data_IF_154147329665
#
_entry.id   IF_154147329665
#
_cell.length_a   1.000
_cell.length_b   1.000
_cell.length_c   1.000
_cell.angle_alpha   90.00
_cell.angle_beta   90.00
_cell.angle_gamma   90.00
#
_symmetry.space_group_name_H-M   'P 1'
#
loop_
_entity.id
_entity.type
_entity.pdbx_description
1 polymer ?
#
# COMPACT_ATOMS: atom_id res chain seq x y z
N UNK A 1 27.89 25.81 7.04
CA UNK A 1 26.94 27.16 8.07
C UNK A 1 24.94 27.02 7.56
N UNK A 2 25.10 26.66 6.25
CA UNK A 2 23.79 26.58 6.36
C UNK A 2 22.71 24.85 6.40
N UNK A 3 23.80 24.12 6.57
CA UNK A 3 22.99 22.67 7.03
C UNK A 3 22.98 22.65 8.84
N UNK A 4 23.58 23.46 9.17
CA UNK A 4 23.14 23.62 10.44
C UNK A 4 22.04 24.80 11.09
N UNK A 5 21.67 25.61 9.97
CA UNK A 5 20.37 26.51 10.14
C UNK A 5 19.20 25.66 9.56
N UNK A 6 19.33 24.79 8.50
CA UNK A 6 18.14 23.85 8.35
C UNK A 6 18.23 22.77 9.65
N UNK A 7 18.80 22.38 10.16
CA UNK A 7 18.52 21.66 11.33
C UNK A 7 18.12 22.30 12.37
N UNK A 8 18.38 23.75 13.10
CA UNK A 8 17.53 24.43 14.20
C UNK A 8 16.20 25.00 13.76
N UNK A 9 15.93 24.96 12.24
CA UNK A 9 14.59 25.17 12.35
C UNK A 9 13.29 24.46 13.04
N UNK A 10 12.68 24.91 13.61
CA UNK A 10 10.98 23.77 14.45
C UNK A 10 10.79 23.04 13.05
N UNK A 11 11.07 21.90 12.68
CA UNK A 11 10.32 20.75 12.13
C UNK A 11 8.83 20.86 12.64
N UNK A 12 8.03 21.27 11.84
CA UNK A 12 6.26 20.93 12.66
C UNK A 12 6.48 19.59 12.76
N UNK A 13 6.04 19.07 13.38
CA UNK A 13 6.19 17.32 13.72
C UNK A 13 4.64 17.03 13.33
N UNK A 14 4.63 16.10 12.63
CA UNK A 14 3.34 15.86 12.35
C UNK A 14 2.45 15.03 13.67
N UNK A 15 1.31 15.62 13.91
CA UNK A 15 0.51 14.87 14.15
C UNK A 15 -0.48 13.39 14.24
N UNK A 16 -1.22 13.20 14.81
CA UNK A 16 -2.09 11.83 14.60
C UNK A 16 -2.47 11.83 13.35
N UNK A 17 -3.72 12.57 13.00
CA UNK A 17 -4.02 12.74 11.77
C UNK A 17 -3.55 12.63 10.38
N UNK A 18 -2.42 13.72 9.74
CA UNK A 18 -1.75 13.79 9.30
C UNK A 18 -0.66 12.11 9.32
N UNK A 19 -0.04 11.95 10.02
CA UNK A 19 0.71 10.59 10.38
C UNK A 19 0.13 9.42 9.87
N UNK A 20 -1.09 9.64 10.23
CA UNK A 20 -2.16 8.35 9.96
C UNK A 20 -2.70 8.42 8.75
N UNK A 21 -3.04 9.70 7.66
CA UNK A 21 -3.24 9.86 6.48
C UNK A 21 -2.30 9.34 5.50
N UNK A 22 -0.78 9.80 6.00
CA UNK A 22 0.13 9.47 4.76
C UNK A 22 0.76 7.88 5.08
N UNK A 23 0.37 7.55 6.29
CA UNK A 23 0.85 5.90 6.35
C UNK A 23 -0.34 5.10 5.41
N UNK A 24 -1.81 5.54 6.44
CA UNK A 24 -3.02 4.83 6.12
C UNK A 24 -2.94 4.66 4.79
N UNK A 25 -2.80 5.84 3.51
CA UNK A 25 -3.66 5.83 2.27
C UNK A 25 -2.95 4.47 1.81
N UNK A 26 -1.45 4.44 2.08
CA UNK A 26 -0.82 3.18 1.71
C UNK A 26 -1.67 1.94 2.20
N UNK A 27 -1.99 1.81 3.28
CA UNK A 27 -3.05 0.65 3.42
C UNK A 27 -3.77 0.70 3.20
N UNK A 28 -4.65 1.65 3.09
CA UNK A 28 -5.91 1.66 3.09
C UNK A 28 -6.05 1.53 1.60
N UNK A 29 -5.18 2.37 0.20
CA UNK A 29 -5.37 1.98 -0.94
C UNK A 29 -5.36 0.48 -1.15
N UNK A 30 -4.94 -0.07 -0.97
CA UNK A 30 -4.32 -2.01 -0.61
C UNK A 30 -5.77 -2.40 -0.82
N UNK A 31 -6.46 -2.38 -0.05
CA UNK A 31 -8.13 -2.47 -0.57
C UNK A 31 -8.53 -2.81 -1.62
N UNK A 32 -8.90 -1.77 -2.38
CA UNK A 32 -8.71 -1.66 -4.01
C UNK A 32 -8.24 -2.41 -4.58
N UNK A 33 -7.44 -3.39 -4.34
CA UNK A 33 -6.96 -4.60 -5.45
C UNK A 33 -7.06 -5.78 -4.04
N UNK A 34 -6.77 -5.89 -3.06
CA UNK A 34 -6.08 -7.47 -2.31
C UNK A 34 -7.54 -7.59 -1.79
N UNK A 35 -8.93 -7.02 -2.13
CA UNK A 35 -9.88 -7.74 -1.92
C UNK A 35 -10.55 -8.49 -3.39
N UNK A 36 -9.75 -7.57 -4.31
CA UNK A 36 -9.97 -8.69 -5.89
C UNK A 36 -9.04 -9.69 -5.79
N UNK A 37 -8.07 -9.63 -5.44
CA UNK A 37 -7.48 -10.53 -5.72
C UNK A 37 -7.65 -12.32 -4.74
N UNK A 38 -7.84 -11.68 -3.40
CA UNK A 38 -8.29 -12.86 -2.24
C UNK A 38 -9.39 -13.54 -3.19
N UNK A 39 -10.33 -12.54 -3.47
CA UNK A 39 -11.88 -13.15 -3.88
C UNK A 39 -11.59 -14.20 -4.95
N UNK A 40 -10.68 -13.94 -5.91
CA UNK A 40 -9.97 -14.67 -7.37
C UNK A 40 -9.03 -15.40 -6.88
N UNK A 41 -8.83 -15.64 -5.85
CA UNK A 41 -7.96 -16.88 -5.11
C UNK A 41 -8.48 -17.54 -4.21
N UNK A 42 -9.48 -17.51 -3.36
CA UNK A 42 -9.83 -18.04 -2.11
C UNK A 42 -11.54 -18.14 -2.52
N UNK A 43 -12.29 -17.42 -3.71
CA UNK A 43 -13.39 -17.22 -3.43
C UNK A 43 -14.57 -17.03 -2.36
N UNK A 44 -15.15 -18.09 -2.16
CA UNK A 44 -16.16 -17.84 -1.18
C UNK A 44 -15.51 -17.68 0.39
N UNK A 45 -14.40 -18.16 0.28
CA UNK A 45 -13.36 -18.40 1.70
C UNK A 45 -12.65 -17.13 2.17
N UNK A 46 -13.19 -16.36 1.15
CA UNK A 46 -12.18 -14.80 1.40
C UNK A 46 -12.42 -14.22 2.70
N UNK A 47 -13.15 -13.81 3.32
CA UNK A 47 -13.13 -13.54 4.45
C UNK A 47 -11.96 -14.18 5.88
N UNK A 48 -11.54 -15.56 5.52
CA UNK A 48 -10.76 -16.23 6.62
C UNK A 48 -9.19 -15.14 6.42
N UNK A 49 -8.80 -15.60 5.28
CA UNK A 49 -7.91 -15.24 5.05
C UNK A 49 -7.24 -13.82 5.30
N UNK A 50 -8.47 -12.94 4.47
CA UNK A 50 -8.48 -11.44 5.14
C UNK A 50 -8.59 -11.23 6.76
N UNK A 51 -9.19 -12.00 7.86
CA UNK A 51 -9.16 -12.01 9.08
C UNK A 51 -7.97 -12.75 9.59
N UNK A 52 -7.09 -13.78 8.85
CA UNK A 52 -5.83 -14.05 9.01
C UNK A 52 -4.61 -13.08 9.27
N UNK A 53 -5.04 -12.08 7.80
CA UNK A 53 -3.96 -11.18 7.78
C UNK A 53 -4.42 -9.79 8.68
N UNK A 54 -5.36 -9.78 8.89
CA UNK A 54 -5.82 -8.94 9.91
C UNK A 54 -5.44 -8.94 11.73
N UNK A 55 -5.08 -10.56 11.91
CA UNK A 55 -4.65 -11.19 12.90
C UNK A 55 -3.66 -11.12 13.05
N UNK A 56 -2.68 -11.42 11.92
CA UNK A 56 -0.82 -11.25 11.81
C UNK A 56 -0.85 -9.29 11.82
N UNK A 57 -1.55 -8.47 11.51
CA UNK A 57 -1.06 -7.50 11.74
C UNK A 57 -1.44 -6.84 12.87
N UNK A 58 -2.31 -7.24 13.47
CA UNK A 58 -2.50 -6.80 14.90
C UNK A 58 -1.08 -7.48 16.08
N UNK A 59 -0.86 -8.47 15.68
CA UNK A 59 0.37 -8.79 16.63
C UNK A 59 1.77 -7.76 15.99
N UNK A 60 1.87 -7.93 14.84
CA UNK A 60 2.57 -7.34 14.04
C UNK A 60 2.95 -5.95 14.67
N UNK A 61 1.89 -5.41 14.92
CA UNK A 61 1.46 -3.97 15.55
C UNK A 61 2.83 -3.66 16.58
N UNK A 62 2.82 -4.79 17.32
CA UNK A 62 3.64 -4.39 18.79
C UNK A 62 4.89 -4.74 18.38
N UNK A 63 5.36 -5.64 17.80
CA UNK A 63 6.73 -5.94 17.63
C UNK A 63 7.52 -4.63 16.74
N UNK A 64 6.23 -3.77 15.97
CA UNK A 64 7.12 -2.79 15.23
C UNK A 64 6.83 -1.27 15.65
N UNK A 65 5.69 -1.68 16.54
CA UNK A 65 6.13 -0.36 17.51
C UNK A 65 7.00 -0.33 18.66
N UNK A 66 7.68 -1.35 19.12
CA UNK A 66 8.57 -1.72 20.20
C UNK A 66 10.16 -1.23 19.10
N UNK A 67 10.25 -1.72 18.25
CA UNK A 67 11.32 -1.68 17.59
C UNK A 67 11.60 -0.45 16.62
N UNK A 68 10.88 0.32 16.27
CA UNK A 68 10.78 1.48 15.76
C UNK A 68 10.82 2.86 16.84
N UNK A 69 10.07 2.67 17.69
CA UNK A 69 10.33 3.50 19.06
C UNK A 69 11.47 3.22 19.98
N UNK A 70 12.48 2.68 19.70
CA UNK A 70 13.77 1.86 19.86
C UNK A 70 14.91 2.76 19.10
N UNK A 71 14.88 2.24 17.98
CA UNK A 71 15.73 3.03 17.45
C UNK A 71 14.78 3.57 16.32
N UNK A 72 14.19 4.93 16.44
CA UNK A 72 13.28 5.90 15.77
C UNK A 72 13.94 6.85 14.51
N UNK A 73 14.71 6.00 13.70
CA UNK A 73 15.47 6.39 12.24
C UNK A 73 14.72 5.91 11.47
N UNK A 74 14.52 6.80 10.07
CA UNK A 74 13.54 6.44 8.97
C UNK A 74 14.65 5.68 8.15
N UNK A 75 13.68 5.02 7.39
CA UNK A 75 14.44 3.73 6.91
C UNK A 75 14.05 2.30 7.73
N UNK A 76 13.44 2.60 8.62
CA UNK A 76 12.39 1.59 9.19
C UNK A 76 12.85 0.02 9.34
N UNK A 77 12.60 -1.18 8.91
CA UNK A 77 12.67 -2.32 8.99
C UNK A 77 14.08 -2.54 8.53
N UNK A 78 15.04 -2.23 7.40
CA UNK A 78 16.38 -2.06 7.60
C UNK A 78 17.13 -1.45 8.70
N UNK A 79 17.30 -0.44 9.21
CA UNK A 79 17.70 0.08 9.76
C UNK A 79 17.76 -0.51 10.96
N UNK A 80 16.75 -1.46 11.58
CA UNK A 80 16.35 -1.99 12.97
C UNK A 80 17.36 -3.39 12.44
N UNK A 81 17.05 -3.74 11.59
CA UNK A 81 18.19 -5.29 11.14
C UNK A 81 19.79 -5.03 11.10
N UNK A 82 19.82 -3.95 10.59
CA UNK A 82 21.49 -3.44 10.44
C UNK A 82 21.99 -3.36 12.07
N UNK A 83 21.32 -3.02 13.14
CA UNK A 83 21.46 -2.57 14.17
C UNK A 83 21.37 -4.27 15.10
N UNK A 84 20.50 -4.97 14.90
CA UNK A 84 20.57 -6.27 15.73
C UNK A 84 21.04 -7.33 15.04
N UNK A 85 20.96 -7.68 13.51
CA UNK A 85 21.23 -9.03 12.88
C UNK A 85 22.84 -8.43 12.36
N UNK A 86 23.42 -9.92 11.48
CA UNK A 86 24.29 -9.93 10.84
C UNK A 86 24.00 -9.29 9.32
N UNK A 87 25.44 -7.98 8.90
CA UNK A 87 25.27 -7.66 7.61
C UNK A 87 24.69 -8.24 6.34
N UNK A 88 24.86 -9.77 6.83
CA UNK A 88 24.37 -10.34 5.34
C UNK A 88 23.26 -10.60 5.68
N UNK A 89 22.37 -10.55 7.09
CA UNK A 89 21.01 -10.86 7.11
C UNK A 89 20.04 -9.13 6.94
N UNK A 90 20.92 -8.07 7.02
CA UNK A 90 20.35 -6.74 6.60
C UNK A 90 20.20 -6.47 5.72
N UNK A 91 21.21 -6.71 4.54
CA UNK A 91 21.56 -6.66 3.51
C UNK A 91 20.19 -7.87 2.43
N UNK A 92 19.97 -9.15 2.82
CA UNK A 92 19.10 -9.57 2.02
C UNK A 92 17.66 -9.07 2.67
N UNK A 93 17.17 -8.69 3.65
CA UNK A 93 16.03 -7.93 4.45
C UNK A 93 15.77 -6.60 3.08
N UNK A 94 17.09 -6.08 3.01
CA UNK A 94 16.94 -4.65 1.80
C UNK A 94 16.85 -5.37 0.71
N UNK A 95 17.00 -6.26 0.24
CA UNK A 95 16.48 -6.70 -1.52
C UNK A 95 14.92 -7.05 -1.31
N UNK A 96 15.15 -7.79 0.09
CA UNK A 96 13.14 -7.37 0.04
C UNK A 96 12.38 -6.43 0.66
N UNK A 97 12.91 -5.57 0.84
CA UNK A 97 12.24 -4.00 0.85
C UNK A 97 12.59 -3.26 -0.44
N UNK A 98 13.36 -3.48 -1.09
CA UNK A 98 13.77 -2.91 -2.73
C UNK A 98 12.13 -3.56 -3.46
N UNK A 99 12.38 -5.01 -3.00
CA UNK A 99 11.11 -5.79 -3.91
C UNK A 99 9.74 -5.28 -3.71
N UNK A 100 9.72 -5.41 -2.68
CA UNK A 100 8.25 -4.63 -1.82
C UNK A 100 7.98 -3.23 -2.45
N UNK A 101 8.50 -2.07 -2.23
CA UNK A 101 8.57 -1.12 -2.38
C UNK A 101 8.69 -1.11 -4.42
N UNK A 102 9.38 -1.95 -5.44
CA UNK A 102 9.44 -2.24 -6.39
C UNK A 102 7.56 -2.40 -7.10
N UNK A 103 7.01 -3.62 -6.26
CA UNK A 103 5.98 -4.32 -6.66
C UNK A 103 4.67 -3.49 -5.87
N UNK A 104 4.95 -3.09 -5.01
CA UNK A 104 3.71 -1.91 -4.43
C UNK A 104 3.57 -0.83 -5.75
N UNK A 105 4.66 0.03 -5.63
CA UNK A 105 4.58 0.97 -6.63
C UNK A 105 4.14 0.53 -8.14
N UNK A 106 4.23 -0.68 -8.92
CA UNK A 106 3.79 -1.14 -10.02
C UNK A 106 2.51 -1.69 -9.51
N UNK A 107 2.34 -2.29 -8.74
CA UNK A 107 0.83 -2.81 -8.78
C UNK A 107 -0.51 -1.67 -8.24
N UNK A 108 0.03 -0.37 -7.76
CA UNK A 108 -0.38 0.58 -7.82
C UNK A 108 -0.62 1.66 -8.87
N UNK A 109 0.45 1.61 -9.60
CA UNK A 109 0.00 2.13 -10.39
C UNK A 109 -1.26 1.40 -11.87
N UNK A 110 -0.68 0.27 -11.95
CA UNK A 110 -1.17 -0.56 -12.32
C UNK A 110 -2.96 -0.75 -12.44
N UNK A 111 -3.42 -1.05 -11.27
CA UNK A 111 -4.75 -0.89 -10.88
C UNK A 111 -5.28 0.26 -10.69
N UNK A 112 -4.41 1.49 -10.60
CA UNK A 112 -5.00 3.30 -10.34
C UNK A 112 -5.51 3.33 -12.18
N UNK A 113 -4.93 2.89 -12.94
CA UNK A 113 -4.96 3.02 -13.92
C UNK A 113 -6.33 1.83 -14.84
N UNK A 114 -6.09 0.72 -14.53
CA UNK A 114 -7.21 -0.05 -14.26
C UNK A 114 -8.39 0.18 -14.12
N UNK A 115 -8.87 1.13 -12.91
CA UNK A 115 -9.90 1.40 -12.54
C UNK A 115 -9.91 2.67 -13.50
N UNK A 116 -9.13 3.54 -14.02
CA UNK A 116 -9.84 4.73 -14.86
C UNK A 116 -10.23 3.86 -16.43
N UNK A 117 -9.15 3.18 -16.47
CA UNK A 117 -9.73 2.10 -17.81
C UNK A 117 -11.36 1.77 -18.11
N UNK A 118 -11.60 1.24 -16.58
CA UNK A 118 -13.52 1.36 -16.57
C UNK A 118 -14.49 2.31 -16.83
N UNK A 119 -14.08 3.59 -16.84
CA UNK A 119 -14.47 4.93 -17.28
C UNK A 119 -13.87 4.95 -18.68
N UNK A 120 -12.62 5.32 -19.09
CA UNK A 120 -12.54 5.74 -20.67
C UNK A 120 -11.45 4.92 -20.88
N UNK A 121 -11.65 3.92 -21.93
CA UNK A 121 -10.92 2.93 -22.89
C UNK A 121 -8.93 3.79 -22.79
N UNK A 122 -8.52 3.22 -22.37
CA UNK A 122 -7.10 3.77 -22.37
C UNK A 122 -6.08 2.35 -22.55
N UNK A 123 -5.12 2.72 -23.23
CA UNK A 123 -4.37 1.46 -23.04
C UNK A 123 -3.18 1.60 -22.08
N UNK A 124 -3.55 0.21 -21.51
CA UNK A 124 -3.39 -0.27 -19.94
C UNK A 124 -1.75 -0.03 -19.33
N UNK A 125 -0.56 -0.80 -20.18
CA UNK A 125 0.44 -0.59 -20.12
C UNK A 125 1.21 0.74 -20.70
N UNK A 126 0.81 1.19 -21.38
CA UNK A 126 1.70 2.60 -21.51
C UNK A 126 1.08 3.81 -20.62
N UNK A 127 -0.20 3.78 -19.83
CA UNK A 127 -0.84 4.75 -19.10
C UNK A 127 0.35 4.69 -17.98
N UNK A 128 -0.21 3.02 -17.84
CA UNK A 128 0.80 2.58 -16.39
C UNK A 128 2.10 3.44 -16.47
N UNK A 129 3.27 3.03 -17.33
CA UNK A 129 4.86 3.86 -17.73
C UNK A 129 4.78 5.17 -17.63
N UNK A 130 3.49 5.81 -17.94
CA UNK A 130 3.17 6.94 -18.15
C UNK A 130 2.91 8.01 -17.15
N UNK A 131 2.63 7.12 -16.06
CA UNK A 131 1.94 7.41 -14.34
C UNK A 131 3.04 7.47 -13.90
N UNK A 132 3.93 6.45 -14.15
CA UNK A 132 5.21 6.17 -13.22
C UNK A 132 6.17 7.02 -13.54
N UNK A 133 6.13 7.19 -14.48
CA UNK A 133 7.10 8.89 -14.87
C UNK A 133 6.88 10.15 -14.60
N UNK A 134 5.54 10.33 -14.14
CA UNK A 134 4.77 11.33 -13.96
C UNK A 134 5.20 11.56 -12.63
N UNK A 135 4.94 10.58 -11.78
CA UNK A 135 5.37 10.27 -10.24
C UNK A 135 6.73 10.84 -10.33
N UNK A 136 7.56 9.80 -10.95
CA UNK A 136 9.60 9.81 -10.58
C UNK A 136 9.46 11.33 -11.13
N UNK A 137 9.08 12.16 -11.83
CA UNK A 137 9.25 13.54 -12.42
C UNK A 137 8.77 14.13 -10.55
N UNK A 138 7.63 14.27 -10.25
CA UNK A 138 7.47 14.87 -9.08
C UNK A 138 8.54 14.52 -7.99
N UNK A 139 8.33 13.74 -7.59
CA UNK A 139 9.48 12.62 -7.02
C UNK A 139 11.14 13.61 -6.87
N UNK A 140 11.41 13.65 -8.29
CA UNK A 140 12.29 14.51 -8.38
C UNK A 140 12.46 16.30 -8.22
N UNK A 141 11.20 16.74 -8.14
CA UNK A 141 11.02 18.02 -8.14
C UNK A 141 11.18 17.95 -6.68
N UNK A 142 10.95 16.96 -5.90
CA UNK A 142 10.60 17.07 -4.60
C UNK A 142 9.18 17.84 -3.81
N UNK A 143 8.24 16.90 -4.35
CA UNK A 143 6.81 17.21 -3.87
C UNK A 143 6.39 16.37 -3.26
N UNK A 144 6.64 16.22 -1.68
CA UNK A 144 6.34 15.44 -0.64
C UNK A 144 5.08 16.24 -0.19
N UNK A 145 4.58 16.76 -0.09
CA UNK A 145 3.52 17.86 0.45
C UNK A 145 2.33 17.21 1.39
N UNK A 146 2.56 16.84 2.71
CA UNK A 146 1.75 15.83 3.22
C UNK A 146 0.18 16.43 3.80
N UNK A 147 0.25 17.72 3.69
CA UNK A 147 -0.94 18.66 4.10
C UNK A 147 -2.71 18.70 3.75
N UNK A 148 -2.00 17.94 2.30
CA UNK A 148 -3.26 17.32 1.19
C UNK A 148 -3.99 16.05 1.51
N UNK A 149 -2.68 15.23 1.60
CA UNK A 149 -2.47 14.09 1.93
C UNK A 149 -4.19 13.59 2.52
N UNK A 150 -4.26 14.10 3.81
CA UNK A 150 -5.36 13.70 4.65
C UNK A 150 -6.16 13.73 4.35
N UNK A 151 -6.80 14.84 3.57
CA UNK A 151 -7.77 15.28 2.83
C UNK A 151 -8.50 13.94 1.60
N UNK A 152 -7.54 13.77 0.77
CA UNK A 152 -7.89 12.47 0.02
C UNK A 152 -8.22 11.14 0.92
N UNK A 153 -7.24 10.88 2.40
CA UNK A 153 -7.53 10.03 2.86
C UNK A 153 -8.63 9.86 3.64
N UNK A 154 -9.02 10.88 4.20
CA UNK A 154 -10.23 10.90 5.07
C UNK A 154 -11.47 11.00 3.46
N UNK A 155 -11.58 11.75 2.84
CA UNK A 155 -12.42 11.29 1.61
C UNK A 155 -12.73 9.75 0.71
N UNK A 156 -11.37 8.97 0.74
CA UNK A 156 -11.31 7.66 0.58
C UNK A 156 -12.44 7.07 1.78
N UNK A 157 -11.64 7.13 3.13
CA UNK A 157 -12.61 6.74 4.18
C UNK A 157 -13.79 6.61 4.10
N UNK A 158 -14.51 7.88 3.40
CA UNK A 158 -15.61 8.22 3.35
C UNK A 158 -16.47 7.32 2.21
N UNK A 159 -16.02 7.09 0.94
CA UNK A 159 -16.54 6.53 0.09
C UNK A 159 -16.45 5.15 0.82
N UNK A 160 -15.46 4.82 0.81
CA UNK A 160 -15.69 2.59 1.50
C UNK A 160 -16.24 2.37 2.81
N UNK A 161 -16.75 3.52 3.45
CA UNK A 161 -17.80 3.28 4.60
C UNK A 161 -19.47 3.41 4.02
N UNK A 162 -19.20 4.58 2.38
CA UNK A 162 -20.65 4.25 1.92
C UNK A 162 -21.12 3.19 0.99
N UNK A 163 -19.56 2.70 0.76
CA UNK A 163 -19.66 1.38 -0.29
C UNK A 163 -19.76 0.18 0.72
N UNK A 164 -19.28 0.31 1.75
CA UNK A 164 -19.49 -0.85 3.08
C UNK A 164 -21.02 -1.03 3.22
N UNK A 165 -21.77 0.16 3.59
CA UNK A 165 -22.95 0.48 4.65
C UNK A 165 -23.99 0.07 3.34
N UNK A 166 -23.74 0.43 2.02
CA UNK A 166 -24.62 0.27 0.57
C UNK A 166 -24.49 -1.48 0.83
N UNK A 167 -23.39 -2.03 0.58
CA UNK A 167 -23.73 -3.72 0.24
C UNK A 167 -24.42 -4.41 1.91
N UNK A 168 -24.45 -4.09 2.54
CA UNK A 168 -24.98 -4.30 3.76
C UNK A 168 -26.68 -4.10 3.54
N UNK A 169 -27.08 -3.01 3.69
CA UNK A 169 -28.43 -2.68 3.29
C UNK A 169 -28.76 -3.81 1.89
N UNK A 170 -27.96 -3.43 0.66
CA UNK A 170 -28.50 -4.49 -0.51
C UNK A 170 -28.49 -5.66 0.04
N UNK A 171 -27.51 -6.51 0.53
CA UNK A 171 -27.55 -7.51 1.11
C UNK A 171 -28.99 -8.04 2.02
N UNK A 172 -29.26 -7.35 2.88
CA UNK A 172 -30.64 -7.36 3.58
C UNK A 172 -31.25 -7.61 2.43
N UNK A 173 -31.45 -6.72 1.50
CA UNK A 173 -33.15 -6.56 0.74
C UNK A 173 -33.11 -7.58 -0.36
N UNK A 174 -31.70 -8.03 -0.77
CA UNK A 174 -31.72 -9.04 -1.72
C UNK A 174 -30.89 -10.30 -1.30
N UNK A 175 -31.80 -11.11 -0.52
CA UNK A 175 -31.48 -12.90 0.08
C UNK A 175 -31.20 -13.44 -0.89
N UNK A 176 -29.94 -12.98 -1.69
CA UNK A 176 -29.38 -14.52 -2.74
C UNK A 176 -28.13 -14.75 -2.29
N UNK A 177 -27.93 -15.87 -1.09
CA UNK A 177 -27.01 -16.78 -0.25
C UNK A 177 -27.16 -18.03 -1.27
N UNK A 178 -26.35 -17.97 -2.46
CA UNK A 178 -25.90 -19.19 -2.97
C UNK A 178 -24.67 -19.58 -2.39
N UNK A 179 -24.44 -20.82 -1.89
CA UNK A 179 -23.57 -21.70 -1.24
C UNK A 179 -23.12 -23.00 -2.09
N UNK A 180 -22.44 -23.39 -3.08
CA UNK A 180 -21.94 -23.99 -3.37
C UNK A 180 -20.76 -23.15 -3.91
N UNK A 181 -19.07 -24.31 -4.07
CA UNK A 181 -18.36 -24.51 -4.17
C UNK A 181 -17.41 -23.65 -3.44
N UNK A 182 -16.10 -24.32 -2.84
CA UNK A 182 -15.26 -23.78 -2.04
C UNK A 182 -13.65 -24.08 -2.57
N UNK A 183 -13.16 -22.86 -2.75
CA UNK A 183 -11.65 -22.69 -3.40
C UNK A 183 -10.55 -22.53 -2.24
N UNK A 184 -9.59 -22.65 -2.26
CA UNK A 184 -8.47 -22.99 -1.45
C UNK A 184 -8.27 -21.49 -0.42
N UNK A 185 -7.64 -21.49 0.83
CA UNK A 185 -7.36 -20.22 1.08
C UNK A 185 -5.74 -19.66 0.59
N UNK A 186 -5.86 -18.38 0.56
CA UNK A 186 -4.41 -17.84 0.18
C UNK A 186 -4.44 -16.48 0.85
N UNK A 187 -3.57 -16.24 1.42
CA UNK A 187 -3.01 -15.02 2.21
C UNK A 187 -2.66 -14.35 1.10
N UNK A 188 -2.72 -13.32 0.71
CA UNK A 188 -2.30 -11.81 0.22
C UNK A 188 -2.29 -10.82 1.09
N UNK A 189 -0.85 -10.38 0.28
CA UNK A 189 -0.47 -9.21 1.51
C UNK A 189 -1.01 -8.60 1.13
N UNK A 190 -1.79 -7.64 2.52
CA UNK A 190 -1.73 -6.15 2.91
C UNK A 190 -0.66 -5.50 2.99
N UNK A 191 -0.64 -4.09 2.27
CA UNK A 191 0.80 -3.43 2.00
C UNK A 191 1.03 -2.30 3.26
N UNK A 192 1.42 -1.59 3.01
CA UNK A 192 2.04 -0.30 3.31
C UNK A 192 2.05 -0.01 5.00
N UNK A 193 1.11 -1.52 5.90
CA UNK A 193 1.95 -1.37 7.42
C UNK A 193 3.87 -0.49 7.45
N UNK A 194 4.42 -1.13 6.60
CA UNK A 194 5.69 -0.77 6.83
C UNK A 194 6.43 0.76 6.80
N UNK A 195 5.54 1.16 5.87
CA UNK A 195 5.76 2.68 5.20
C UNK A 195 5.42 3.82 6.33
N UNK A 196 4.66 3.20 7.46
CA UNK A 196 4.82 4.20 8.52
C UNK A 196 6.35 4.60 9.58
N UNK A 197 6.87 3.47 9.06
CA UNK A 197 8.05 3.89 9.47
C UNK A 197 9.28 4.14 9.32
N UNK A 198 8.66 4.77 7.50
CA UNK A 198 9.50 6.02 7.02
C UNK A 198 9.43 7.36 7.14
N UNK A 199 8.15 7.33 8.43
CA UNK A 199 8.09 8.99 8.93
C UNK A 199 8.49 9.36 10.30
N UNK A 200 8.71 8.17 10.98
CA UNK A 200 8.80 8.05 12.40
C UNK A 200 9.78 9.33 12.93
N UNK A 201 10.28 9.88 11.89
CA UNK A 201 10.90 11.36 12.41
C UNK A 201 10.52 12.39 12.59
N UNK A 202 9.66 12.34 11.25
CA UNK A 202 8.60 13.27 11.45
C UNK A 202 7.37 13.66 11.89
N UNK A 203 7.46 12.07 12.56
CA UNK A 203 6.01 12.49 14.01
C UNK A 203 6.48 12.95 15.32
N UNK A 204 5.17 13.35 16.04
CA UNK A 204 5.48 13.91 16.99
C UNK A 204 5.65 12.77 18.41
N UNK A 205 6.57 12.74 19.54
CA UNK A 205 6.35 11.43 20.68
C UNK A 205 4.96 11.13 20.62
N UNK A 206 5.23 9.61 21.32
CA UNK A 206 3.72 8.92 21.28
C UNK A 206 2.64 9.18 19.88
N UNK A 207 3.35 9.44 18.82
CA UNK A 207 2.19 9.71 17.68
C UNK A 207 1.75 8.34 17.51
N UNK A 208 3.47 7.79 16.69
CA UNK A 208 3.52 6.48 16.18
C UNK A 208 2.71 5.44 16.49
N UNK A 209 2.80 5.28 17.76
CA UNK A 209 1.77 3.73 18.00
C UNK A 209 0.36 4.26 17.92
N UNK A 210 -0.09 5.28 18.03
CA UNK A 210 -1.80 5.48 17.38
C UNK A 210 -1.84 5.57 16.15
N UNK A 211 -0.55 6.16 15.47
CA UNK A 211 -0.69 5.85 13.80
C UNK A 211 -0.60 4.13 12.92
N UNK A 212 -0.34 3.30 13.83
CA UNK A 212 -0.22 1.73 14.09
C UNK A 212 -1.32 1.22 14.46
N UNK A 213 -1.92 1.75 15.29
CA UNK A 213 -3.26 1.47 15.98
C UNK A 213 -4.38 1.94 14.79
N UNK A 214 -4.41 2.77 13.95
CA UNK A 214 -5.65 3.48 13.48
C UNK A 214 -5.63 2.81 12.08
N UNK A 215 -3.92 2.88 11.82
CA UNK A 215 -4.30 1.89 10.26
C UNK A 215 -3.90 0.43 10.38
N UNK A 216 -4.50 -0.09 11.63
CA UNK A 216 -4.43 -1.93 11.70
C UNK A 216 -6.03 -1.81 11.94
N UNK A 217 -6.48 -0.75 12.37
CA UNK A 217 -8.66 -0.63 12.71
C UNK A 217 -9.34 -0.14 11.34
N UNK A 218 -8.69 0.06 10.91
CA UNK A 218 -8.88 0.75 9.45
C UNK A 218 -8.92 -0.46 8.01
N UNK A 219 -8.17 -0.87 8.02
CA UNK A 219 -7.38 -2.25 7.23
C UNK A 219 -8.40 -3.23 7.29
N UNK A 220 -8.56 -3.30 9.34
CA UNK A 220 -9.54 -4.66 9.43
C UNK A 220 -10.97 -4.31 9.08
N UNK A 221 -11.49 -3.17 9.45
CA UNK A 221 -12.49 -2.91 9.01
C UNK A 221 -12.93 -3.21 7.52
N UNK A 222 -12.15 -1.98 6.93
CA UNK A 222 -12.17 -2.51 5.77
C UNK A 222 -11.99 -3.61 4.60
N UNK A 223 -10.95 -4.41 4.89
CA UNK A 223 -10.51 -5.45 4.52
C UNK A 223 -11.70 -6.82 4.22
N UNK A 224 -12.18 -7.14 5.61
CA UNK A 224 -13.11 -7.77 6.14
C UNK A 224 -14.60 -7.82 6.09
N UNK A 225 -14.51 -6.54 6.17
CA UNK A 225 -16.27 -5.51 5.90
C UNK A 225 -16.65 -6.00 4.53
N UNK A 226 -15.95 -4.85 3.39
CA UNK A 226 -16.06 -5.36 2.20
C UNK A 226 -15.96 -6.51 1.99
N UNK A 227 -14.96 -7.67 2.19
CA UNK A 227 -14.87 -8.88 1.97
C UNK A 227 -15.97 -9.91 2.12
N UNK A 228 -16.40 -9.90 3.10
CA UNK A 228 -17.43 -10.37 3.65
C UNK A 228 -18.63 -10.20 2.68
N UNK A 229 -18.90 -8.46 2.48
CA UNK A 229 -19.83 -8.35 2.53
C UNK A 229 -20.16 -8.04 0.73
N UNK A 230 -18.95 -7.95 -0.25
CA UNK A 230 -18.81 -8.31 -1.84
C UNK A 230 -19.81 -9.73 -2.13
N UNK A 231 -19.32 -11.01 -1.34
CA UNK A 231 -20.05 -12.23 -1.72
C UNK A 231 -21.39 -12.33 -2.10
N UNK A 232 -22.23 -10.92 -1.02
CA UNK A 232 -23.42 -11.08 -0.62
C UNK A 232 -24.15 -10.24 -2.29
N UNK A 233 -23.25 -9.39 -3.18
CA UNK A 233 -24.05 -8.86 -4.23
C UNK A 233 -23.61 -9.44 -5.76
N UNK A 234 -22.89 -9.82 -5.41
CA UNK A 234 -21.80 -10.48 -6.66
C UNK A 234 -21.63 -11.74 -6.85
N UNK A 235 -22.24 -12.57 -7.79
CA UNK A 235 -21.82 -14.10 -8.22
C UNK A 235 -20.00 -13.65 -8.24
N UNK A 236 -19.81 -15.12 -7.57
CA UNK A 236 -18.17 -15.32 -8.01
C UNK A 236 -18.17 -15.92 -9.52
N UNK A 237 -18.88 -16.61 -10.03
CA UNK A 237 -18.68 -17.17 -11.41
C UNK A 237 -20.07 -15.74 -12.62
N UNK A 238 -19.73 -15.84 -13.63
CA UNK A 238 -20.09 -15.05 -14.63
C UNK A 238 -19.84 -13.56 -15.37
N UNK A 239 -20.55 -13.39 -16.48
CA UNK A 239 -19.60 -12.06 -17.03
C UNK A 239 -19.92 -10.72 -16.04
N UNK A 240 -21.00 -10.77 -14.98
CA UNK A 240 -21.21 -10.21 -14.14
C UNK A 240 -20.53 -10.14 -12.63
N UNK A 241 -19.45 -11.77 -12.60
CA UNK A 241 -19.08 -11.73 -11.31
C UNK A 241 -17.80 -11.33 -10.87
N UNK A 242 -17.60 -12.12 -9.89
CA UNK A 242 -16.07 -11.24 -9.51
C UNK A 242 -14.98 -11.61 -10.23
N UNK A 243 -14.74 -12.74 -10.56
CA UNK A 243 -13.77 -12.99 -11.48
C UNK A 243 -13.97 -12.24 -13.29
N UNK A 244 -14.69 -12.03 -13.51
CA UNK A 244 -14.89 -10.94 -14.50
C UNK A 244 -14.49 -9.90 -14.89
N UNK A 245 -14.42 -9.27 -13.39
CA UNK A 245 -14.47 -8.01 -12.95
C UNK A 245 -13.44 -7.63 -11.83
N UNK A 246 -12.58 -8.51 -11.84
CA UNK A 246 -11.40 -8.46 -10.60
C UNK A 246 -10.75 -7.26 -11.07
N UNK A 247 -10.07 -6.67 -11.73
CA UNK A 247 -9.10 -4.99 -12.07
C UNK A 247 -10.01 -3.90 -11.55
N UNK A 248 -11.14 -3.80 -11.89
CA UNK A 248 -12.01 -2.76 -11.01
C UNK A 248 -13.14 -3.27 -10.07
N UNK A 249 -13.15 -4.17 -9.42
CA UNK A 249 -13.79 -4.95 -8.48
C UNK A 249 -15.14 -4.25 -7.64
N UNK A 250 -14.50 -2.99 -7.13
CA UNK A 250 -15.23 -1.84 -6.06
C UNK A 250 -15.83 -1.44 -7.03
N UNK A 251 -15.25 -0.42 -8.17
CA UNK A 251 -16.47 -0.40 -8.71
C UNK A 251 -17.23 -0.76 -9.40
N UNK A 252 -17.26 -2.22 -10.05
CA UNK A 252 -18.59 -2.56 -10.44
C UNK A 252 -19.30 -3.22 -9.28
N UNK A 253 -19.21 -3.45 -8.25
CA UNK A 253 -19.18 -3.70 -6.59
C UNK A 253 -20.48 -2.41 -6.53
N UNK A 254 -19.82 -1.17 -6.42
CA UNK A 254 -20.61 -0.14 -6.30
C UNK A 254 -21.50 0.44 -7.46
N UNK A 255 -21.14 -0.07 -8.61
CA UNK A 255 -22.52 0.15 -9.79
C UNK A 255 -23.43 -0.77 -9.71
N UNK A 256 -23.50 -2.29 -8.55
CA UNK A 256 -24.69 -2.97 -8.38
C UNK A 256 -25.39 -2.10 -7.66
N UNK A 257 -24.53 -1.86 -6.10
CA UNK A 257 -25.97 -1.32 -5.24
C UNK A 257 -26.27 0.01 -5.09
N UNK A 258 -25.47 1.09 -6.53
CA UNK A 258 -25.62 2.46 -5.40
C UNK A 258 -25.69 2.69 -7.23
N UNK A 259 -25.66 2.27 -8.48
CA UNK A 259 -25.48 2.56 -9.75
C UNK A 259 -24.32 3.52 -10.37
N UNK A 260 -24.44 4.01 -11.77
CA UNK A 260 -23.22 4.23 -12.61
C UNK A 260 -22.30 5.27 -12.10
N UNK A 261 -23.05 6.20 -11.40
CA UNK A 261 -22.91 7.79 -10.68
C UNK A 261 -21.46 7.08 -9.43
N UNK A 262 -21.91 6.37 -8.60
CA UNK A 262 -20.88 5.69 -8.06
C UNK A 262 -19.95 4.85 -8.37
N UNK A 263 -19.83 4.16 -9.37
CA UNK A 263 -18.90 3.55 -10.05
C UNK A 263 -17.94 4.20 -10.77
N UNK A 264 -18.59 5.78 -10.87
CA UNK A 264 -17.33 6.32 -11.44
C UNK A 264 -16.81 7.34 -10.64
N UNK A 265 -17.36 7.49 -9.17
CA UNK A 265 -17.04 7.98 -8.10
C UNK A 265 -15.89 6.69 -7.54
N UNK A 266 -16.20 5.82 -7.54
CA UNK A 266 -15.14 4.85 -6.58
C UNK A 266 -13.68 4.55 -7.55
N UNK A 267 -14.45 4.88 -9.13
CA UNK A 267 -12.68 4.37 -9.94
C UNK A 267 -12.17 5.84 -10.05
N UNK A 268 -13.05 7.42 -9.69
CA UNK A 268 -11.97 8.16 -9.63
C UNK A 268 -11.39 8.35 -8.31
N UNK A 269 -12.03 8.01 -7.08
CA UNK A 269 -11.18 8.05 -5.82
C UNK A 269 -9.88 6.59 -6.07
N UNK A 270 -10.50 5.62 -6.14
CA UNK A 270 -9.17 4.93 -6.53
C UNK A 270 -8.42 4.89 -7.15
N UNK A 271 -8.25 6.08 -8.32
CA UNK A 271 -6.88 6.76 -9.10
C UNK A 271 -6.33 7.21 -8.71
N UNK A 272 -6.54 8.33 -7.66
CA UNK A 272 -6.36 9.42 -6.82
C UNK A 272 -5.78 8.79 -5.43
N UNK A 273 -6.03 7.79 -4.90
CA UNK A 273 -5.89 7.08 -3.60
C UNK A 273 -4.24 6.31 -4.15
N UNK A 274 -4.51 5.46 -4.88
CA UNK A 274 -3.11 4.74 -5.44
C UNK A 274 -2.32 5.41 -5.92
N UNK A 275 -2.45 6.89 -6.55
CA UNK A 275 -1.34 7.78 -6.92
C UNK A 275 -0.36 7.71 -5.89
N UNK A 276 -1.10 8.16 -4.80
CA UNK A 276 -0.41 8.36 -3.15
C UNK A 276 0.21 6.91 -2.73
N UNK A 277 -0.25 5.81 -3.40
CA UNK A 277 0.47 4.52 -3.16
C UNK A 277 1.78 4.63 -3.77
N UNK A 278 1.68 5.55 -5.01
CA UNK A 278 2.99 5.12 -6.10
C UNK A 278 3.80 6.36 -5.45
N UNK A 279 3.40 7.92 -4.95
CA UNK A 279 4.63 8.43 -4.34
C UNK A 279 4.90 8.31 -3.23
N UNK A 280 4.48 6.99 -2.59
CA UNK A 280 4.74 6.51 -0.97
C UNK A 280 5.87 5.26 -1.47
N UNK A 281 5.85 4.54 -2.78
CA UNK A 281 6.78 3.63 -2.87
C UNK A 281 8.18 4.43 -3.18
N UNK A 282 8.18 5.39 -3.90
CA UNK A 282 9.22 6.48 -4.32
C UNK A 282 9.53 7.43 -3.19
N UNK A 283 9.10 7.30 -2.01
CA UNK A 283 9.78 7.56 -1.05
C UNK A 283 10.33 6.91 -0.38
N UNK A 284 9.87 6.12 -0.07
CA UNK A 284 10.09 4.46 0.85
C UNK A 284 11.45 3.87 -0.13
N UNK A 285 11.94 4.05 -1.16
CA UNK A 285 12.90 3.38 -1.99
C UNK A 285 14.14 4.79 -1.66
N UNK A 286 13.80 5.19 -2.03
CA UNK A 286 14.43 6.94 -1.74
C UNK A 286 15.59 6.73 -0.69
N UNK A 287 14.53 6.77 0.85
CA UNK A 287 14.70 6.47 2.32
C UNK A 287 15.24 5.56 2.44
N UNK A 288 14.65 4.02 1.51
CA UNK A 288 15.34 2.87 1.84
C UNK A 288 17.36 2.98 1.32
N UNK A 289 17.41 3.26 -0.32
CA UNK A 289 18.48 3.10 -0.62
C UNK A 289 19.20 4.04 -0.03
N UNK A 290 19.49 5.72 0.10
CA UNK A 290 19.98 6.54 0.22
C UNK A 290 21.03 5.80 1.60
N UNK A 291 20.21 5.11 2.27
CA UNK A 291 21.13 4.14 3.70
C UNK A 291 21.61 2.79 3.38
N UNK A 292 21.93 2.89 2.43
CA UNK A 292 22.76 1.26 1.85
C UNK A 292 23.68 1.38 0.52
N UNK A 293 23.57 2.51 -0.04
CA UNK A 293 24.10 2.64 -1.23
C UNK A 293 25.47 3.46 -1.04
N UNK A 294 26.63 3.19 -1.84
CA UNK A 294 27.54 4.27 -1.54
C UNK A 294 27.75 5.55 -2.14
N UNK A 295 28.42 6.63 -1.67
CA UNK A 295 28.06 8.47 -1.69
C UNK A 295 27.64 8.28 -2.91
N UNK A 296 28.39 7.59 -4.25
CA UNK A 296 27.90 7.91 -5.71
C UNK A 296 26.25 8.07 -5.76
N UNK A 297 25.40 6.62 -5.46
CA UNK A 297 24.21 6.62 -5.45
C UNK A 297 23.15 7.94 -4.72
N UNK A 298 23.55 8.77 -3.55
CA UNK A 298 23.39 9.24 -2.63
C UNK A 298 23.69 10.51 -3.68
N UNK A 299 24.15 10.90 -4.74
CA UNK A 299 24.37 12.04 -4.93
C UNK A 299 23.50 13.07 -4.86
N UNK A 300 22.72 13.91 -4.65
CA UNK A 300 21.82 14.96 -4.74
C UNK A 300 21.59 15.60 -5.55
N UNK A 301 20.94 16.30 -5.92
CA UNK A 301 20.77 16.94 -7.62
C UNK A 301 21.10 18.73 -6.28
N UNK A 302 22.04 19.28 -6.91
CA UNK A 302 22.07 20.47 -6.41
C UNK A 302 20.90 21.75 -6.35
N UNK A 303 19.91 21.37 -7.00
CA UNK A 303 18.87 22.32 -7.23
C UNK A 303 17.82 22.26 -5.54
N UNK A 304 17.70 20.94 -5.67
CA UNK A 304 16.60 20.18 -4.92
C UNK A 304 16.86 19.49 -3.82
N UNK A 305 18.73 19.04 -3.52
CA UNK A 305 18.73 18.13 -3.10
C UNK A 305 18.18 16.38 -2.53
N UNK A 306 17.61 16.56 -3.96
CA UNK A 306 17.25 14.68 -4.44
C UNK A 306 17.80 13.85 -5.18
N UNK A 307 17.65 12.65 -4.73
CA UNK A 307 17.97 11.75 -5.05
C UNK A 307 17.90 10.39 -6.30
N UNK A 308 18.37 11.67 -7.27
CA UNK A 308 17.67 11.63 -9.05
C UNK A 308 18.47 10.38 -9.53
N UNK A 309 19.79 9.40 -8.87
CA UNK A 309 19.38 8.35 -9.61
C UNK A 309 19.01 7.37 -9.22
N UNK A 310 18.62 7.60 -7.79
CA UNK A 310 17.73 6.20 -7.31
C UNK A 310 16.60 6.52 -8.05
N UNK A 311 15.86 7.54 -8.52
CA UNK A 311 14.13 7.52 -8.78
C UNK A 311 14.23 7.27 -10.22
N UNK A 312 15.29 7.11 -10.40
CA UNK A 312 15.52 7.32 -12.56
C UNK A 312 15.54 5.70 -12.42
N UNK A 313 16.48 5.02 -11.58
CA UNK A 313 16.57 3.64 -11.67
C UNK A 313 14.84 2.64 -11.33
N UNK A 314 14.81 2.90 -10.09
CA UNK A 314 13.50 2.69 -9.49
C UNK A 314 12.45 2.86 -10.76
N UNK A 315 11.80 3.97 -11.66
CA UNK A 315 11.52 3.97 -12.74
C UNK A 315 12.11 3.31 -13.98
N UNK A 316 13.19 3.00 -14.07
CA UNK A 316 13.36 1.99 -15.36
C UNK A 316 13.17 0.44 -14.78
N UNK A 317 13.24 0.11 -13.44
CA UNK A 317 13.12 -1.46 -13.29
C UNK A 317 11.31 -1.26 -12.72
N UNK A 318 10.77 -0.38 -12.47
CA UNK A 318 9.05 -0.40 -12.23
C UNK A 318 8.80 -0.62 -14.11
N UNK A 319 9.04 0.33 -14.81
CA UNK A 319 8.55 0.13 -16.43
C UNK A 319 9.15 -1.03 -16.78
N UNK A 320 10.40 -1.62 -16.22
CA UNK A 320 10.40 -3.38 -17.11
C UNK A 320 9.60 -3.84 -16.43
N UNK A 321 9.45 -4.29 -15.18
CA UNK A 321 7.82 -4.78 -14.16
C UNK A 321 6.70 -5.03 -15.14
N UNK A 322 6.57 -3.58 -15.42
CA UNK A 322 5.26 -3.33 -16.02
C UNK A 322 5.02 -3.75 -17.43
N UNK A 323 6.41 -4.33 -18.28
CA UNK A 323 6.11 -4.45 -19.93
C UNK A 323 6.31 -6.13 -19.25
N UNK A 324 7.37 -6.54 -18.53
CA UNK A 324 7.12 -8.22 -18.23
C UNK A 324 6.06 -8.72 -17.74
N UNK A 325 5.37 -7.70 -16.88
CA UNK A 325 3.67 -8.43 -16.43
C UNK A 325 2.99 -8.22 -17.03
N UNK A 326 3.02 -7.59 -18.59
CA UNK A 326 2.21 -7.02 -19.49
C UNK A 326 1.08 -6.21 -18.56
N UNK A 327 1.51 -5.31 -18.07
CA UNK A 327 0.64 -4.66 -16.93
C UNK A 327 -0.43 -5.63 -16.07
N UNK A 328 -0.40 -6.80 -15.96
CA UNK A 328 -0.64 -8.04 -15.03
C UNK A 328 -0.72 -7.58 -13.34
N UNK A 329 -1.48 -6.76 -12.91
CA UNK A 329 -1.17 -6.46 -11.54
C UNK A 329 -1.35 -8.06 -10.21
N UNK A 330 -2.39 -9.35 -10.94
CA UNK A 330 -1.93 -10.62 -9.85
C UNK A 330 -0.85 -11.06 -10.30
N UNK A 331 -0.23 -11.00 -11.67
CA UNK A 331 1.11 -11.79 -11.47
C UNK A 331 2.27 -10.76 -10.16
N UNK A 332 2.64 -9.98 -10.20
CA UNK A 332 3.63 -8.53 -9.60
C UNK A 332 2.78 -9.12 -8.05
N UNK A 333 1.50 -8.92 -7.68
CA UNK A 333 1.27 -9.33 -6.51
C UNK A 333 1.62 -10.74 -5.53
N UNK A 334 1.92 -11.71 -6.36
CA UNK A 334 2.50 -13.13 -6.50
C UNK A 334 4.13 -12.60 -5.29
N UNK A 335 4.68 -11.74 -6.53
CA UNK A 335 5.73 -11.57 -6.60
C UNK A 335 6.16 -10.66 -4.94
N UNK A 336 5.47 -9.79 -5.01
CA UNK A 336 5.58 -9.01 -3.93
C UNK A 336 4.74 -9.53 -2.49
N UNK A 337 3.89 -10.44 -2.40
CA UNK A 337 3.67 -10.79 -1.26
C UNK A 337 4.88 -11.82 -0.83
N UNK A 338 5.36 -12.71 -1.27
CA UNK A 338 6.80 -13.49 -0.94
C UNK A 338 7.33 -12.79 -0.46
N UNK A 339 7.78 -11.81 -1.13
CA UNK A 339 8.96 -10.57 -0.60
C UNK A 339 8.31 -10.18 0.64
N UNK A 340 7.20 -9.39 0.59
CA UNK A 340 6.86 -8.60 1.98
C UNK A 340 6.54 -9.85 3.15
N UNK A 341 6.04 -11.00 2.77
CA UNK A 341 5.72 -11.98 4.27
C UNK A 341 7.55 -12.22 4.32
N UNK A 342 8.68 -12.46 3.99
CA UNK A 342 9.66 -12.58 4.08
C UNK A 342 10.50 -11.74 5.04
N UNK A 343 9.52 -10.31 4.54
CA UNK A 343 10.81 -8.52 5.41
C UNK A 343 10.22 -9.17 6.85
N UNK A 344 8.88 -9.64 6.67
CA UNK A 344 8.41 -9.20 8.15
C UNK A 344 8.78 -10.17 9.21
N UNK A 345 8.89 -11.99 8.47
CA UNK A 345 10.07 -12.79 9.48
C UNK A 345 10.81 -12.24 9.69
N UNK A 346 11.60 -11.88 8.73
CA UNK A 346 13.31 -11.18 9.63
C UNK A 346 13.13 -10.29 10.59
N UNK A 347 12.25 -9.24 10.06
CA UNK A 347 11.98 -8.27 11.13
C UNK A 347 11.97 -8.85 12.49
N UNK A 348 10.82 -9.70 12.35
CA UNK A 348 10.00 -10.31 14.22
C UNK A 348 11.13 -11.60 14.37
N UNK A 349 11.77 -12.00 13.61
CA UNK A 349 13.32 -12.51 14.15
C UNK A 349 13.92 -12.07 14.58
N UNK A 350 14.54 -10.82 14.19
CA UNK A 350 15.18 -9.75 14.51
C UNK A 350 14.65 -9.18 16.51
N UNK A 351 13.41 -8.98 16.46
CA UNK A 351 13.27 -8.75 17.26
C UNK A 351 12.96 -9.39 18.79
N UNK A 352 12.83 -11.03 18.28
CA UNK A 352 13.38 -11.82 19.19
C UNK A 352 14.51 -11.92 19.82
N UNK A 353 15.93 -11.82 18.45
CA UNK A 353 17.45 -11.08 19.30
C UNK A 353 17.65 -10.04 19.81
N UNK A 354 16.72 -9.00 19.34
CA UNK A 354 17.23 -7.74 20.70
C UNK A 354 16.87 -7.80 21.59
N UNK A 355 16.24 -8.63 22.52
CA UNK A 355 15.27 -9.09 23.37
C UNK A 355 16.11 -10.68 24.02
N UNK A 356 17.17 -11.03 23.23
CA UNK A 356 18.21 -11.91 24.43
C UNK A 356 19.27 -11.46 24.94
#
# INVERSE_FOLDING_TARGET
MDIQKELDQPKQLLGELPATSISGNNILSSVLYTVSSVAATSGKLMPIPLLLVSAVLFYFRFIYEEVITTIPMNGGTYNALLNTTSKRTAAFAACLGILSYLATGVVSATNSVCYLNNQVSIPIVGSTIFLLGAFALLAVMGISDSSRVAVIFLHHIVMLSILFVSRVVYGIQHRTCSTRTCTQTSMLGITGFESSSNYVEEQQPGVFRKTLRNMWGLVTVFNVGLGASILAVLPLEGSNGIYANEDALLAKVGREALGRWFEAWVCVDAFVVLCGAVLTSYVGICGLVDRLLPSFLAETNKLRGTNHYIIGIYFQLASSLVLISNANATTVNGVYTYAFLGLIALFSCACMLLKS
#
